data_IF_508828178249
#
_entry.id   IF_508828178249
#
_cell.length_a   1.000
_cell.length_b   1.000
_cell.length_c   1.000
_cell.angle_alpha   90.00
_cell.angle_beta   90.00
_cell.angle_gamma   90.00
#
_symmetry.space_group_name_H-M   'P 1'
#
loop_
_entity.id
_entity.type
_entity.pdbx_description
1 polymer ?
#
# COMPACT_ATOMS: atom_id res chain seq x y z
N UNK A 1 13.48 -29.41 25.91
CA UNK A 1 14.10 -28.45 26.48
C UNK A 1 13.59 -26.99 25.48
N UNK A 2 12.87 -26.12 26.30
CA UNK A 2 12.69 -25.04 25.41
C UNK A 2 13.78 -24.33 25.12
N UNK A 3 14.23 -23.89 23.79
CA UNK A 3 15.32 -23.09 23.30
C UNK A 3 14.23 -21.29 23.73
N UNK A 4 15.39 -20.20 24.68
CA UNK A 4 14.86 -19.27 24.56
C UNK A 4 15.78 -18.40 23.13
N UNK A 5 15.10 -17.90 22.76
CA UNK A 5 15.49 -16.45 21.91
C UNK A 5 15.23 -15.60 22.31
N UNK A 6 16.55 -14.72 21.55
CA UNK A 6 16.15 -12.93 22.03
C UNK A 6 16.24 -12.44 21.02
N UNK A 7 15.19 -11.71 20.34
CA UNK A 7 15.06 -10.52 19.55
C UNK A 7 15.21 -9.61 19.88
N UNK A 8 16.03 -8.41 18.81
CA UNK A 8 16.45 -7.16 19.23
C UNK A 8 16.30 -6.43 18.02
N UNK A 9 15.32 -5.51 18.49
CA UNK A 9 15.11 -4.58 17.24
C UNK A 9 15.14 -2.93 17.99
N UNK A 10 15.39 -2.25 16.69
CA UNK A 10 15.92 -0.75 17.54
C UNK A 10 15.00 0.09 17.70
N UNK A 11 13.80 -0.32 16.93
CA UNK A 11 12.80 0.54 18.12
C UNK A 11 11.62 0.15 18.76
N UNK A 12 11.18 1.16 19.82
CA UNK A 12 10.36 0.76 21.11
C UNK A 12 9.18 -0.11 21.07
N UNK A 13 9.05 -0.39 19.98
CA UNK A 13 7.62 -1.51 19.64
C UNK A 13 8.29 -2.95 18.78
N UNK A 14 7.39 -4.30 19.00
CA UNK A 14 7.75 -4.92 18.01
C UNK A 14 6.63 -5.14 16.64
N UNK A 15 6.99 -6.09 15.65
CA UNK A 15 6.42 -5.95 14.53
C UNK A 15 7.13 -4.94 13.14
N UNK A 16 8.44 -4.41 13.93
CA UNK A 16 9.30 -3.54 12.26
C UNK A 16 8.16 -2.96 11.49
N UNK A 17 8.37 -2.86 10.54
CA UNK A 17 7.82 -2.09 9.22
C UNK A 17 5.72 -2.37 9.67
N UNK A 18 5.74 -3.56 9.81
CA UNK A 18 4.30 -4.01 10.11
C UNK A 18 3.70 -3.73 11.35
N UNK A 19 4.03 -3.12 12.08
CA UNK A 19 3.82 -2.37 13.46
C UNK A 19 2.24 -1.89 13.23
N UNK A 20 0.94 -1.69 13.34
CA UNK A 20 0.11 -1.23 13.69
C UNK A 20 -0.06 -0.57 15.18
N UNK A 21 -1.08 0.71 15.61
CA UNK A 21 -1.49 1.26 16.34
C UNK A 21 -2.42 1.50 16.86
N UNK A 22 -2.81 1.24 17.50
CA UNK A 22 -4.72 1.67 17.76
C UNK A 22 -4.71 3.33 18.19
N UNK A 23 -5.60 4.15 17.36
CA UNK A 23 -5.33 5.70 17.66
C UNK A 23 -6.79 5.74 17.95
N UNK A 24 -7.67 6.31 18.99
CA UNK A 24 -9.38 6.64 18.83
C UNK A 24 -10.00 5.54 18.59
N UNK A 25 -9.31 4.17 18.67
CA UNK A 25 -10.57 3.23 17.87
C UNK A 25 -9.86 2.93 16.16
N UNK A 26 -9.03 3.24 15.61
CA UNK A 26 -8.83 3.50 14.93
C UNK A 26 -7.61 2.43 14.42
N UNK A 27 -7.31 1.20 13.66
CA UNK A 27 -6.24 0.90 13.36
C UNK A 27 -5.27 1.96 13.00
N UNK A 28 -4.01 1.93 13.06
CA UNK A 28 -3.08 2.82 12.12
C UNK A 28 -1.94 2.23 11.78
N UNK A 29 -1.50 2.25 10.51
CA UNK A 29 -0.33 1.24 9.80
C UNK A 29 0.81 2.48 9.94
N UNK A 30 1.53 2.41 11.06
CA UNK A 30 2.47 3.35 11.31
C UNK A 30 3.35 3.78 10.14
N UNK A 31 3.66 2.79 9.59
CA UNK A 31 5.17 2.83 8.25
C UNK A 31 4.66 2.30 6.69
N UNK A 32 2.98 2.95 6.56
CA UNK A 32 2.85 2.59 5.35
C UNK A 32 1.79 1.43 5.51
N UNK A 33 0.53 1.48 4.67
CA UNK A 33 -0.35 0.20 4.10
C UNK A 33 0.55 -1.24 4.15
N UNK A 34 -0.37 -2.13 5.04
CA UNK A 34 0.41 -3.55 4.43
C UNK A 34 -0.76 -4.24 5.10
N UNK A 35 -0.93 -5.21 3.76
CA UNK A 35 -1.89 -6.22 4.12
C UNK A 35 -1.18 -7.49 3.79
N UNK A 36 -1.66 -8.42 4.43
CA UNK A 36 -1.10 -10.14 3.80
C UNK A 36 -2.16 -10.87 2.53
N UNK A 37 -1.15 -10.99 1.30
CA UNK A 37 -2.14 -11.17 0.32
C UNK A 37 -1.09 -12.91 0.00
N UNK A 38 -1.55 -13.81 -0.43
CA UNK A 38 -1.17 -14.79 -1.42
C UNK A 38 -1.83 -15.94 -2.43
N UNK A 39 -1.77 -16.37 -2.93
CA UNK A 39 -2.60 -16.94 -3.97
C UNK A 39 -1.92 -18.49 -3.64
N UNK A 40 -0.48 -18.78 -2.68
CA UNK A 40 -0.03 -19.93 -2.43
C UNK A 40 -0.65 -20.81 -1.36
N UNK A 41 -1.66 -21.72 -1.29
CA UNK A 41 -2.14 -22.36 -0.63
C UNK A 41 -1.39 -22.72 0.73
N UNK A 42 0.07 -23.45 0.25
CA UNK A 42 0.91 -23.77 1.71
C UNK A 42 0.83 -22.69 2.73
N UNK A 43 1.26 -21.69 1.87
CA UNK A 43 1.64 -20.19 2.90
C UNK A 43 0.23 -19.76 3.26
N UNK A 44 -0.92 -20.06 2.31
CA UNK A 44 -1.83 -19.16 3.75
C UNK A 44 -2.14 -20.57 4.85
N UNK A 45 -2.34 -22.00 4.36
CA UNK A 45 -2.75 -22.71 5.29
C UNK A 45 -1.38 -22.48 7.07
N UNK A 46 0.08 -21.97 6.46
CA UNK A 46 0.91 -21.97 7.52
C UNK A 46 0.85 -20.52 8.21
N UNK A 47 0.46 -19.58 7.56
CA UNK A 47 0.21 -18.59 8.40
C UNK A 47 -1.13 -18.26 9.46
N UNK A 48 -2.02 -19.24 8.94
CA UNK A 48 -3.03 -19.34 9.61
C UNK A 48 -2.94 -20.32 10.98
N UNK A 49 -1.85 -21.24 11.17
CA UNK A 49 -1.36 -21.38 12.09
C UNK A 49 -1.13 -20.47 13.29
N UNK A 50 -0.68 -19.16 12.93
CA UNK A 50 -0.52 -18.18 14.32
C UNK A 50 -1.69 -17.13 14.03
N UNK A 51 -2.21 -16.55 13.04
CA UNK A 51 -3.31 -15.20 13.29
C UNK A 51 -4.58 -16.11 12.28
N UNK A 52 -5.43 -15.20 13.11
CA UNK A 52 -6.91 -15.26 11.82
C UNK A 52 -6.74 -13.81 11.25
N UNK A 53 -7.37 -14.11 9.97
CA UNK A 53 -7.20 -12.93 9.03
C UNK A 53 -8.51 -12.80 8.82
N UNK A 54 -8.98 -11.73 8.44
CA UNK A 54 -10.32 -10.96 8.41
C UNK A 54 -10.67 -10.88 7.22
N UNK A 55 -10.37 -11.33 6.03
CA UNK A 55 -10.88 -11.09 4.56
C UNK A 55 -11.04 -9.02 4.06
N UNK A 56 -10.04 -9.29 4.82
CA UNK A 56 -10.07 -7.30 4.66
C UNK A 56 -10.03 -7.17 3.34
N UNK A 57 -10.84 -6.37 2.78
CA UNK A 57 -11.16 -5.80 1.32
C UNK A 57 -10.05 -4.14 0.92
N UNK A 58 -9.16 -4.22 0.66
CA UNK A 58 -8.01 -3.09 0.46
C UNK A 58 -8.54 -2.18 -0.66
N UNK A 59 -8.97 -1.05 -0.36
CA UNK A 59 -9.69 0.16 -1.12
C UNK A 59 -8.75 1.14 -0.95
N UNK A 60 -7.66 1.20 -1.23
CA UNK A 60 -6.98 2.44 -0.58
C UNK A 60 -7.28 3.85 -1.48
N UNK A 61 -7.28 4.76 -0.72
CA UNK A 61 -7.65 6.25 -1.25
C UNK A 61 -6.85 7.07 -1.18
N UNK A 62 -6.10 7.82 -1.84
CA UNK A 62 -5.08 9.15 -1.64
C UNK A 62 -5.49 10.53 -1.84
N UNK A 63 -5.39 11.26 -0.24
CA UNK A 63 -5.70 12.19 -0.24
C UNK A 63 -4.94 13.37 -0.60
N UNK A 64 -4.92 14.61 -1.47
CA UNK A 64 -3.89 15.66 -2.42
C UNK A 64 -4.38 16.62 -2.57
N UNK A 65 -3.80 17.43 -1.73
CA UNK A 65 -4.49 18.72 -1.63
C UNK A 65 -5.98 19.03 -1.63
N UNK A 66 -6.75 18.05 -0.47
CA UNK A 66 -7.92 18.21 -0.09
C UNK A 66 -8.83 17.28 -0.87
N UNK A 67 -8.32 17.00 -2.27
CA UNK A 67 -9.40 16.17 -3.13
C UNK A 67 -8.76 14.73 -3.06
N UNK A 68 -9.84 13.70 -3.14
CA UNK A 68 -9.91 12.27 -3.04
C UNK A 68 -9.72 11.58 -4.29
N UNK A 69 -8.53 10.88 -4.11
CA UNK A 69 -8.32 9.78 -5.62
C UNK A 69 -8.65 8.63 -5.12
N UNK A 70 -8.94 7.58 -6.07
CA UNK A 70 -8.61 5.80 -5.70
C UNK A 70 -7.62 5.36 -6.10
N UNK A 71 -6.94 4.52 -5.56
CA UNK A 71 -6.05 3.58 -5.72
C UNK A 71 -5.61 2.11 -5.81
N UNK A 72 -5.49 1.38 -6.31
CA UNK A 72 -4.47 2.18 -7.75
C UNK A 72 -4.93 3.02 -8.77
N UNK A 73 -4.16 3.69 -9.73
CA UNK A 73 -4.72 4.78 -10.52
C UNK A 73 -5.74 4.08 -11.15
N UNK A 74 -6.77 4.44 -11.93
CA UNK A 74 -7.88 3.95 -12.57
C UNK A 74 -8.29 5.00 -13.42
N UNK A 75 -9.64 4.58 -14.37
CA UNK A 75 -10.12 6.14 -14.95
C UNK A 75 -11.12 7.00 -14.21
N UNK A 76 -11.48 6.62 -12.78
CA UNK A 76 -11.85 7.26 -11.90
C UNK A 76 -10.93 8.73 -11.29
N UNK A 77 -9.72 7.85 -11.23
CA UNK A 77 -8.78 9.15 -10.60
C UNK A 77 -8.56 9.89 -11.95
N UNK A 78 -7.85 9.33 -13.35
CA UNK A 78 -7.51 10.20 -14.34
C UNK A 78 -8.68 10.64 -14.52
N UNK A 79 -9.92 10.75 -14.05
CA UNK A 79 -11.20 11.76 -14.56
C UNK A 79 -11.08 12.80 -13.83
N UNK A 80 -11.26 12.72 -12.55
CA UNK A 80 -10.72 13.55 -11.31
C UNK A 80 -9.79 14.60 -11.52
N UNK A 81 -8.64 13.86 -12.27
CA UNK A 81 -7.41 14.51 -11.79
C UNK A 81 -7.25 15.42 -13.06
N UNK A 82 -7.92 15.12 -14.75
CA UNK A 82 -7.67 16.07 -15.61
C UNK A 82 -8.59 15.75 -16.77
N UNK A 83 -10.06 15.27 -15.99
CA UNK A 83 -11.06 15.50 -16.75
C UNK A 83 -11.04 14.68 -17.85
N UNK A 84 -10.46 13.59 -18.03
CA UNK A 84 -10.39 12.75 -19.16
C UNK A 84 -11.60 11.67 -18.95
N UNK A 85 -12.53 10.80 -20.31
CA UNK A 85 -13.66 10.49 -19.98
C UNK A 85 -13.10 8.77 -20.62
N UNK A 86 -12.38 8.97 -21.65
CA UNK A 86 -11.74 8.07 -22.11
C UNK A 86 -10.19 7.38 -21.85
N UNK A 87 -10.19 6.15 -21.77
CA UNK A 87 -8.50 5.58 -21.73
C UNK A 87 -7.40 6.09 -22.62
N UNK A 88 -8.17 6.38 -24.09
CA UNK A 88 -7.30 7.18 -24.59
C UNK A 88 -6.86 8.50 -24.79
N UNK A 89 -7.57 9.36 -24.39
CA UNK A 89 -7.67 10.66 -23.32
C UNK A 89 -6.86 10.64 -22.08
N UNK A 90 -6.77 9.75 -21.52
CA UNK A 90 -5.71 9.19 -20.44
C UNK A 90 -4.36 8.87 -20.38
N UNK A 91 -4.11 7.88 -21.71
CA UNK A 91 -2.78 8.00 -22.35
C UNK A 91 -2.27 9.13 -22.95
N UNK A 92 -3.02 9.68 -23.74
CA UNK A 92 -2.26 11.09 -23.87
C UNK A 92 -1.88 11.77 -22.80
N UNK A 93 -2.57 12.22 -21.87
CA UNK A 93 -2.30 12.75 -20.56
C UNK A 93 -1.13 12.12 -20.25
N UNK A 94 -0.82 11.14 -20.06
CA UNK A 94 0.62 10.47 -19.35
C UNK A 94 1.49 10.80 -20.57
N UNK A 95 0.78 10.61 -21.67
CA UNK A 95 2.63 10.62 -22.97
C UNK A 95 2.83 12.13 -22.84
N UNK A 96 2.46 13.21 -22.35
CA UNK A 96 2.36 14.47 -22.58
C UNK A 96 3.53 14.46 -21.54
N UNK A 97 2.93 14.20 -19.64
CA UNK A 97 3.58 14.66 -18.41
C UNK A 97 5.08 13.59 -18.97
N UNK A 98 4.84 12.33 -19.48
CA UNK A 98 6.06 11.90 -19.60
C UNK A 98 7.67 12.47 -20.30
N UNK A 99 7.18 12.97 -21.06
CA UNK A 99 8.04 14.25 -22.34
C UNK A 99 8.27 15.43 -21.42
N UNK A 100 7.61 15.86 -20.35
CA UNK A 100 8.70 16.84 -19.41
C UNK A 100 9.32 16.46 -18.25
N UNK A 101 9.18 15.48 -17.91
CA UNK A 101 10.19 14.90 -17.29
C UNK A 101 11.60 14.60 -17.94
N UNK A 102 12.58 15.68 -17.51
CA UNK A 102 13.81 15.69 -17.91
C UNK A 102 15.00 14.62 -17.29
N UNK A 103 15.58 14.02 -17.49
CA UNK A 103 16.44 12.88 -16.68
C UNK A 103 16.11 11.50 -16.53
N UNK A 104 17.21 10.96 -16.94
CA UNK A 104 17.26 9.09 -16.09
C UNK A 104 16.39 9.11 -14.74
N UNK A 105 15.28 8.36 -14.78
CA UNK A 105 14.88 7.80 -13.20
C UNK A 105 16.17 7.49 -12.45
N UNK A 106 15.95 8.20 -11.19
CA UNK A 106 16.92 7.86 -9.84
C UNK A 106 16.49 6.42 -9.51
N UNK A 107 17.36 6.06 -9.76
CA UNK A 107 17.07 4.24 -8.84
C UNK A 107 17.11 4.33 -7.78
N UNK A 108 16.01 4.05 -6.89
CA UNK A 108 15.98 3.97 -5.60
C UNK A 108 16.11 2.90 -5.35
N UNK A 109 17.64 2.73 -4.44
CA UNK A 109 17.81 1.11 -3.95
C UNK A 109 17.42 0.88 -3.03
#
# INVERSE_FOLDING_TARGET
MLKKNLVIDRRSHIAGNVYTEKIEGINVHKYGAHIFHTNNKLVWDYVNKFAQFNRFTNSPVANYKGELYSLPFNMYTFNRMWGCITPDEAAEKISEQKKEIKGEPKKIL
#
